data_IF_226594849075
#
_entry.id   IF_226594849075
#
_cell.length_a   1.000
_cell.length_b   1.000
_cell.length_c   1.000
_cell.angle_alpha   90.00
_cell.angle_beta   90.00
_cell.angle_gamma   90.00
#
_symmetry.space_group_name_H-M   'P 1'
#
loop_
_entity.id
_entity.type
_entity.pdbx_description
1 polymer ?
#
# COMPACT_ATOMS: atom_id res chain seq x y z
N UNK A 1 -16.48 5.23 8.65
CA UNK A 1 -15.50 5.13 7.63
C UNK A 1 -15.27 3.94 6.54
N UNK A 2 -15.72 4.13 5.39
CA UNK A 2 -15.97 3.03 4.58
C UNK A 2 -14.53 2.17 4.23
N UNK A 3 -14.94 1.06 3.78
CA UNK A 3 -13.80 0.14 3.85
C UNK A 3 -12.81 0.51 3.34
N UNK A 4 -12.79 1.16 2.01
CA UNK A 4 -12.01 1.95 1.15
C UNK A 4 -11.07 3.17 1.74
N UNK A 5 -11.50 3.84 2.49
CA UNK A 5 -10.74 4.92 3.38
C UNK A 5 -10.57 4.86 4.26
N UNK A 6 -10.51 3.60 5.05
CA UNK A 6 -9.89 2.60 5.96
C UNK A 6 -8.50 2.04 5.40
N UNK A 7 -9.10 1.38 4.32
CA UNK A 7 -7.17 0.97 3.78
C UNK A 7 -6.61 2.07 3.04
N UNK A 8 -7.33 2.91 2.38
CA UNK A 8 -6.15 4.15 1.79
C UNK A 8 -5.26 4.59 3.15
N UNK A 9 -5.90 4.97 4.24
CA UNK A 9 -5.06 5.46 5.79
C UNK A 9 -3.94 4.23 5.85
N UNK A 10 -4.63 3.53 6.06
CA UNK A 10 -3.13 2.44 6.46
C UNK A 10 -2.67 1.90 5.48
N UNK A 11 -3.01 2.09 4.18
CA UNK A 11 -2.13 2.22 2.94
C UNK A 11 -1.09 3.57 3.13
N UNK A 12 -1.45 4.44 3.53
CA UNK A 12 -0.66 5.59 3.89
C UNK A 12 0.45 5.79 4.97
N UNK A 13 0.00 5.01 5.74
CA UNK A 13 0.44 4.77 6.91
C UNK A 13 1.45 3.96 6.64
N UNK A 14 1.69 2.80 5.93
CA UNK A 14 2.44 1.33 6.00
C UNK A 14 3.55 1.77 4.58
N UNK A 15 2.80 2.45 3.56
CA UNK A 15 4.23 3.42 3.04
C UNK A 15 5.02 4.34 3.34
N UNK A 16 4.43 5.17 4.38
CA UNK A 16 5.32 5.95 5.07
C UNK A 16 6.60 5.07 6.12
N UNK A 17 6.05 3.90 6.84
CA UNK A 17 6.24 3.58 7.47
C UNK A 17 8.01 2.59 6.48
N UNK A 18 7.65 2.13 5.45
CA UNK A 18 8.29 1.68 4.27
C UNK A 18 9.71 2.34 3.92
N UNK A 19 8.83 3.90 3.59
CA UNK A 19 10.14 4.66 3.08
C UNK A 19 11.12 4.76 4.14
N UNK A 20 10.99 5.42 5.51
CA UNK A 20 11.42 5.53 6.58
C UNK A 20 12.69 4.57 6.46
N UNK A 21 11.64 2.89 6.61
CA UNK A 21 12.81 1.82 7.14
C UNK A 21 13.53 1.76 6.04
N UNK A 22 13.23 1.85 4.07
CA UNK A 22 14.28 1.49 3.58
C UNK A 22 15.18 2.45 3.27
N UNK A 23 14.98 4.15 3.15
CA UNK A 23 15.42 5.01 3.75
C UNK A 23 16.92 5.04 4.61
N UNK A 24 16.71 4.60 5.63
CA UNK A 24 17.52 4.20 7.01
C UNK A 24 18.29 2.63 6.27
N UNK A 25 18.01 1.63 5.69
CA UNK A 25 18.72 0.80 5.18
C UNK A 25 19.73 1.15 4.50
N UNK A 26 19.38 2.30 3.50
CA UNK A 26 20.68 2.65 2.32
C UNK A 26 21.31 3.42 3.07
N UNK A 27 21.14 4.03 3.99
CA UNK A 27 21.81 4.72 4.43
C UNK A 27 22.46 4.50 5.57
N UNK A 28 22.64 3.38 6.17
CA UNK A 28 23.38 2.43 7.06
C UNK A 28 24.45 2.16 6.43
N UNK A 29 23.82 1.06 5.24
CA UNK A 29 24.91 0.34 4.85
C UNK A 29 25.50 1.17 3.55
N UNK A 30 25.79 2.21 3.27
CA UNK A 30 26.88 3.41 2.39
C UNK A 30 26.92 3.03 1.28
N UNK A 31 25.81 2.77 0.15
CA UNK A 31 25.33 2.15 -0.91
C UNK A 31 25.75 3.64 -1.92
N UNK A 32 27.07 3.64 -1.93
CA UNK A 32 27.40 5.08 -2.69
C UNK A 32 27.56 5.10 -3.90
N UNK A 33 26.48 4.18 -4.35
CA UNK A 33 26.27 3.94 -5.64
C UNK A 33 24.71 4.41 -5.93
N UNK A 34 24.16 4.66 -4.98
CA UNK A 34 22.30 4.36 -5.36
C UNK A 34 22.36 6.39 -4.94
N UNK A 35 21.23 6.68 -6.08
CA UNK A 35 20.82 8.15 -5.18
C UNK A 35 20.16 7.96 -4.19
N UNK A 36 20.24 8.29 -3.14
CA UNK A 36 19.71 8.35 -2.15
C UNK A 36 18.59 8.74 -1.66
N UNK A 37 17.98 9.81 -2.52
CA UNK A 37 16.44 9.99 -2.62
C UNK A 37 15.39 9.07 -3.73
N UNK A 38 16.42 9.27 -5.01
CA UNK A 38 15.34 8.74 -5.73
C UNK A 38 15.17 7.18 -5.77
N UNK A 39 16.12 6.68 -5.00
CA UNK A 39 15.51 4.88 -5.34
C UNK A 39 14.80 4.77 -3.93
N UNK A 40 15.16 5.26 -2.44
CA UNK A 40 13.85 5.14 -1.96
C UNK A 40 12.43 5.04 -2.31
N UNK A 41 12.42 6.38 -3.08
CA UNK A 41 10.93 7.36 -3.79
C UNK A 41 10.50 6.45 -4.62
N UNK A 42 11.38 5.73 -5.43
CA UNK A 42 10.87 5.14 -6.61
C UNK A 42 9.83 3.15 -6.03
N UNK A 43 10.88 2.82 -5.20
CA UNK A 43 10.54 1.35 -4.81
C UNK A 43 9.35 1.97 -3.36
N UNK A 44 9.04 3.16 -2.85
CA UNK A 44 7.96 3.62 -2.13
C UNK A 44 6.62 3.68 -2.73
N UNK A 45 7.22 4.61 -3.79
CA UNK A 45 5.85 5.04 -5.25
C UNK A 45 5.71 3.33 -5.27
N UNK A 46 6.33 2.40 -6.26
CA UNK A 46 5.99 1.04 -6.17
C UNK A 46 4.85 0.33 -5.47
N UNK A 47 5.63 0.20 -4.30
CA UNK A 47 4.80 -0.23 -2.91
C UNK A 47 3.48 0.47 -2.69
N UNK A 48 3.37 1.43 -2.87
CA UNK A 48 2.23 2.26 -3.09
C UNK A 48 1.22 2.02 -4.15
N UNK A 49 1.54 1.84 -5.28
CA UNK A 49 0.80 1.29 -6.21
C UNK A 49 0.12 0.28 -6.11
N UNK A 50 1.01 -1.37 -6.05
CA UNK A 50 0.52 -2.43 -5.46
C UNK A 50 -0.68 -2.46 -4.31
N UNK A 51 -0.46 -1.69 -3.53
CA UNK A 51 -1.20 -1.72 -1.84
C UNK A 51 -2.11 -0.93 -2.34
N UNK A 52 -2.21 0.28 -3.25
CA UNK A 52 -3.19 0.43 -3.47
C UNK A 52 -4.42 -0.01 -4.60
N UNK A 53 -3.80 -1.16 -5.70
CA UNK A 53 -4.52 -1.86 -6.17
C UNK A 53 -5.04 -3.02 -5.13
N UNK A 54 -4.27 -3.64 -4.09
CA UNK A 54 -5.14 -4.53 -3.14
C UNK A 54 -6.00 -3.94 -2.81
N UNK A 55 -6.19 -2.41 -2.23
CA UNK A 55 -7.21 -1.94 -1.34
C UNK A 55 -8.36 -1.76 -2.63
N UNK A 56 -7.73 -1.50 -3.70
CA UNK A 56 -9.40 -1.75 -4.72
C UNK A 56 -9.92 -2.92 -5.10
N UNK A 57 -8.98 -4.16 -5.23
CA UNK A 57 -9.52 -5.32 -4.61
C UNK A 57 -10.11 -5.67 -3.69
N UNK A 58 -9.69 -5.52 -2.40
CA UNK A 58 -10.16 -6.02 -1.15
C UNK A 58 -11.31 -4.86 -1.40
N UNK A 59 -11.36 -3.27 -1.08
CA UNK A 59 -12.86 -3.01 -1.40
C UNK A 59 -14.15 -3.29 -2.42
N UNK A 60 -13.53 -3.86 -3.50
CA UNK A 60 -14.70 -4.22 -4.42
C UNK A 60 -15.43 -5.21 -3.94
N UNK A 61 -14.55 -6.51 -3.34
CA UNK A 61 -14.84 -7.82 -2.88
C UNK A 61 -16.35 -7.73 -1.54
N UNK A 62 -15.42 -6.74 -0.40
CA UNK A 62 -16.07 -6.37 0.74
C UNK A 62 -17.58 -5.31 0.35
N UNK A 63 -17.32 -4.95 -0.55
CA UNK A 63 -18.79 -4.07 -0.75
C UNK A 63 -19.65 -4.98 -1.34
N UNK A 64 -19.14 -5.66 -2.72
CA UNK A 64 -20.24 -5.91 -3.19
C UNK A 64 -20.77 -8.10 -3.10
N UNK A 65 -19.78 -8.69 -2.23
CA UNK A 65 -20.21 -9.46 -1.84
C UNK A 65 -21.33 -9.78 -0.82
N UNK A 66 -21.53 -8.66 -0.03
CA UNK A 66 -23.05 -8.45 0.71
C UNK A 66 -24.36 -8.97 -0.23
N UNK A 67 -23.96 -8.40 -1.07
CA UNK A 67 -25.14 -8.31 -2.22
C UNK A 67 -25.38 -9.28 -2.92
N UNK A 68 -23.97 -10.02 -3.33
CA UNK A 68 -23.93 -11.05 -4.12
C UNK A 68 -25.11 -12.64 -3.51
N UNK A 69 -24.21 -12.58 -2.02
CA UNK A 69 -25.04 -13.53 -1.18
C UNK A 69 -26.26 -13.56 -1.24
N UNK A 70 -26.94 -12.07 -1.01
CA UNK A 70 -28.19 -12.08 -0.87
C UNK A 70 -29.03 -12.92 -2.66
N UNK A 71 -28.62 -12.27 -3.24
CA UNK A 71 -29.11 -12.54 -4.49
C UNK A 71 -28.86 -14.30 -5.26
N UNK A 72 -27.73 -14.87 -4.09
CA UNK A 72 -27.82 -16.42 -4.30
C UNK A 72 -28.72 -16.66 -3.51
N UNK A 73 -29.72 -16.04 -2.16
CA UNK A 73 -30.18 -16.63 -1.67
C UNK A 73 -29.96 -17.75 -0.14
N UNK A 74 -28.45 -17.26 -0.01
CA UNK A 74 -27.29 -17.76 1.05
C UNK A 74 -27.42 -16.49 1.96
#
# INVERSE_FOLDING_TARGET
MDVFTTGLIVLFAMTAIFYIVLFSFIFYWHLAKISFVIVPMIFTFEFFAIGFFVVCIVSIILNYLPGIIRLLGL
#
